data_IF_557904221817
#
_entry.id   IF_557904221817
#
_cell.length_a   1.000
_cell.length_b   1.000
_cell.length_c   1.000
_cell.angle_alpha   90.00
_cell.angle_beta   90.00
_cell.angle_gamma   90.00
#
_symmetry.space_group_name_H-M   'P 1'
#
loop_
_entity.id
_entity.type
_entity.pdbx_description
1 polymer ?
#
# COMPACT_ATOMS: atom_id res chain seq x y z
N UNK A 1 7.10 8.82 3.04
CA UNK A 1 6.85 9.34 2.25
C UNK A 1 7.09 11.03 1.30
N UNK A 2 8.48 11.21 1.41
CA UNK A 2 8.59 12.70 0.79
C UNK A 2 9.01 12.54 -0.54
N UNK A 3 8.89 11.70 -0.91
CA UNK A 3 9.42 11.10 -2.82
C UNK A 3 8.03 11.41 -3.57
N UNK A 4 6.79 11.62 -2.62
CA UNK A 4 4.96 11.67 -3.38
C UNK A 4 4.49 13.08 -2.69
N UNK A 5 5.63 13.96 -2.04
CA UNK A 5 4.93 14.66 -1.46
C UNK A 5 4.76 15.90 -2.79
N UNK A 6 4.04 17.35 -2.30
CA UNK A 6 3.71 18.21 -3.21
C UNK A 6 3.93 19.29 -4.02
N UNK A 7 5.64 19.19 -3.11
CA UNK A 7 6.68 19.58 -3.90
C UNK A 7 7.26 19.06 -5.52
N UNK A 8 7.66 17.75 -4.71
CA UNK A 8 8.20 16.28 -5.85
C UNK A 8 6.89 16.20 -6.84
N UNK A 9 6.01 16.52 -6.85
CA UNK A 9 5.29 16.06 -7.65
C UNK A 9 5.27 16.66 -9.27
N UNK A 10 5.76 18.13 -8.89
CA UNK A 10 5.70 18.50 -10.66
C UNK A 10 6.71 18.06 -11.31
N UNK A 11 7.88 17.38 -10.57
CA UNK A 11 9.72 17.15 -11.25
C UNK A 11 9.60 15.54 -11.47
N UNK A 12 8.29 14.97 -11.02
CA UNK A 12 8.51 13.37 -11.56
C UNK A 12 7.45 13.23 -13.29
N UNK A 13 8.70 12.27 -13.90
CA UNK A 13 7.92 12.24 -15.41
C UNK A 13 6.83 11.20 -14.82
N UNK A 14 5.16 10.98 -15.52
CA UNK A 14 4.77 10.73 -15.15
C UNK A 14 4.13 9.60 -15.65
N UNK A 15 5.32 9.14 -16.61
CA UNK A 15 5.43 7.61 -17.23
C UNK A 15 6.52 6.51 -16.49
N UNK A 16 7.15 7.47 -15.31
CA UNK A 16 8.06 6.31 -14.47
C UNK A 16 7.95 6.02 -13.28
N UNK A 17 6.33 6.13 -13.61
CA UNK A 17 5.57 5.43 -11.67
C UNK A 17 4.33 5.02 -12.50
N UNK A 18 4.01 3.95 -12.78
CA UNK A 18 2.94 3.57 -13.30
C UNK A 18 1.94 2.16 -12.91
N UNK A 19 1.75 2.19 -11.26
CA UNK A 19 1.16 1.76 -10.79
C UNK A 19 -0.42 0.97 -11.48
N UNK A 20 -0.73 1.76 -11.92
CA UNK A 20 -2.07 1.45 -12.32
C UNK A 20 -2.26 1.40 -14.44
N UNK A 21 -1.03 1.89 -14.54
CA UNK A 21 -0.63 1.74 -16.15
C UNK A 21 -0.89 3.34 -16.53
N UNK A 22 -0.92 3.35 -17.73
CA UNK A 22 -1.36 4.78 -18.63
C UNK A 22 -1.96 4.54 -19.56
N UNK A 23 -2.70 5.38 -20.39
CA UNK A 23 -3.36 5.63 -21.48
C UNK A 23 -4.79 5.16 -21.67
N UNK A 24 -4.91 4.58 -22.96
CA UNK A 24 -7.16 3.91 -22.86
C UNK A 24 -7.18 2.42 -22.84
N UNK A 25 -6.19 1.84 -22.09
CA UNK A 25 -5.88 0.67 -21.46
C UNK A 25 -5.76 0.36 -19.64
N UNK A 26 -5.36 1.45 -18.90
CA UNK A 26 -4.79 1.73 -17.69
C UNK A 26 -5.96 1.57 -16.79
N UNK A 27 -5.33 0.87 -15.93
CA UNK A 27 -6.64 0.70 -14.79
C UNK A 27 -8.05 0.92 -14.88
N UNK A 28 -9.45 0.47 -14.98
CA UNK A 28 -10.65 1.11 -15.23
C UNK A 28 -11.08 1.38 -13.61
N UNK A 29 -10.20 0.79 -13.02
CA UNK A 29 -10.46 0.67 -10.92
C UNK A 29 -9.82 1.58 -10.50
N UNK A 30 -8.40 2.06 -10.87
CA UNK A 30 -7.92 2.93 -10.25
C UNK A 30 -8.32 4.14 -8.82
N UNK A 31 -9.79 4.81 -9.40
CA UNK A 31 -9.95 6.17 -8.87
C UNK A 31 -10.82 5.31 -7.76
N UNK A 32 -12.04 3.72 -7.74
CA UNK A 32 -12.24 3.00 -6.83
C UNK A 32 -11.60 2.33 -6.17
N UNK A 33 -10.41 1.65 -6.17
CA UNK A 33 -9.30 1.11 -5.65
C UNK A 33 -8.71 2.12 -4.50
N UNK A 34 -8.58 3.31 -5.26
CA UNK A 34 -7.36 4.02 -4.05
C UNK A 34 -8.92 4.46 -3.47
N UNK A 35 -10.26 4.63 -3.77
CA UNK A 35 -11.07 5.63 -2.55
C UNK A 35 -11.18 3.93 -1.51
N UNK A 36 -11.49 3.00 -1.90
CA UNK A 36 -11.78 1.71 -0.97
C UNK A 36 -10.65 1.54 -0.26
N UNK A 37 -9.45 1.70 -0.86
CA UNK A 37 -8.01 1.55 -0.07
C UNK A 37 -7.95 2.55 1.18
N UNK A 38 -8.11 3.51 1.13
CA UNK A 38 -7.77 4.98 1.51
C UNK A 38 -8.77 5.23 2.70
N UNK A 39 -10.32 4.38 2.53
CA UNK A 39 -11.04 4.30 3.44
C UNK A 39 -10.97 3.48 4.38
N UNK A 40 -10.97 2.27 3.70
CA UNK A 40 -10.52 0.71 4.89
C UNK A 40 -9.19 1.06 5.76
N UNK A 41 -8.51 1.67 5.24
CA UNK A 41 -7.07 2.04 6.12
C UNK A 41 -7.08 3.22 6.84
N UNK A 42 -8.01 4.27 6.75
CA UNK A 42 -8.53 5.44 7.43
C UNK A 42 -9.35 4.58 8.75
N UNK A 43 -10.16 3.94 8.58
CA UNK A 43 -10.48 2.95 9.51
C UNK A 43 -9.90 2.29 10.56
N UNK A 44 -8.86 1.53 9.85
CA UNK A 44 -8.05 0.47 10.37
C UNK A 44 -7.04 1.12 11.51
N UNK A 45 -6.55 2.40 10.88
CA UNK A 45 -5.68 3.22 11.74
C UNK A 45 -6.37 4.48 12.98
N UNK A 46 -8.09 4.31 12.69
CA UNK A 46 -8.46 5.39 13.69
C UNK A 46 -8.78 4.48 14.55
N UNK A 47 -9.15 3.10 14.59
CA UNK A 47 -9.60 1.82 15.97
C UNK A 47 -8.16 1.31 16.31
N UNK A 48 -7.20 1.00 15.29
CA UNK A 48 -6.08 0.12 15.82
C UNK A 48 -4.73 0.61 15.96
N UNK A 49 -3.30 -0.03 15.98
CA UNK A 49 -2.34 0.40 16.27
C UNK A 49 -1.78 -1.20 15.41
N UNK A 50 -0.78 -1.05 14.33
CA UNK A 50 -0.42 -2.21 13.86
C UNK A 50 1.23 -2.14 14.60
N UNK A 51 1.40 -3.92 14.99
CA UNK A 51 2.56 -3.88 16.10
C UNK A 51 3.08 -5.29 15.13
N UNK A 52 4.60 -5.37 15.26
CA UNK A 52 4.90 -6.74 14.59
C UNK A 52 5.20 -7.45 16.06
N UNK A 53 5.07 -9.11 15.60
CA UNK A 53 5.30 -10.16 16.50
C UNK A 53 6.58 -11.11 16.53
N UNK A 54 6.26 -11.98 16.89
CA UNK A 54 7.37 -12.98 16.17
C UNK A 54 7.51 -13.69 15.14
N UNK A 55 6.56 -14.05 14.89
CA UNK A 55 6.00 -14.56 13.59
C UNK A 55 6.02 -13.29 11.62
N UNK A 56 6.22 -12.18 12.38
CA UNK A 56 6.18 -11.27 11.29
C UNK A 56 7.42 -11.55 10.42
N UNK A 57 7.21 -11.49 9.14
CA UNK A 57 8.39 -11.94 8.36
C UNK A 57 9.33 -10.32 8.28
N UNK A 58 10.76 -10.31 8.47
CA UNK A 58 11.41 -9.10 8.65
C UNK A 58 12.56 -9.56 8.12
N UNK A 59 13.19 -9.44 6.86
CA UNK A 59 12.64 -8.36 5.54
C UNK A 59 11.51 -9.30 5.26
N UNK A 60 10.67 -8.81 4.76
CA UNK A 60 9.94 -9.30 4.01
C UNK A 60 10.51 -9.56 2.42
N UNK A 61 10.27 -10.78 2.47
CA UNK A 61 10.76 -11.28 1.05
C UNK A 61 9.50 -11.50 0.05
N UNK A 62 9.37 -11.01 -0.94
CA UNK A 62 8.28 -11.02 -2.35
C UNK A 62 8.88 -12.59 -3.28
N UNK A 63 7.73 -13.03 -3.52
CA UNK A 63 7.98 -13.72 -5.00
C UNK A 63 7.30 -13.16 -5.83
N UNK A 64 7.88 -13.54 -7.19
CA UNK A 64 7.48 -12.92 -8.10
C UNK A 64 6.89 -13.91 -9.15
N UNK A 65 6.91 -14.65 -8.77
CA UNK A 65 6.51 -16.21 -9.69
C UNK A 65 5.51 -15.78 -9.69
N UNK A 66 4.23 -15.32 -11.02
CA UNK A 66 3.30 -14.97 -10.90
C UNK A 66 2.85 -13.11 -10.38
N UNK A 67 1.73 -13.46 -9.28
CA UNK A 67 1.59 -12.10 -8.74
C UNK A 67 2.89 -12.16 -8.03
N UNK A 68 3.16 -10.59 -7.78
CA UNK A 68 3.74 -10.29 -6.52
C UNK A 68 3.31 -9.89 -5.37
N UNK A 69 3.44 -11.53 -4.13
CA UNK A 69 3.14 -11.33 -3.33
C UNK A 69 4.41 -11.33 -2.54
N UNK A 70 3.71 -11.44 -0.86
CA UNK A 70 5.00 -11.74 -0.06
C UNK A 70 5.21 -13.51 0.11
N UNK A 71 6.15 -14.11 0.31
CA UNK A 71 6.50 -15.40 0.51
C UNK A 71 6.12 -16.43 1.34
N UNK A 72 5.71 -15.63 2.56
CA UNK A 72 5.30 -15.93 3.82
C UNK A 72 4.20 -14.99 4.40
N UNK A 73 3.22 -15.78 4.80
CA UNK A 73 2.04 -14.77 5.17
C UNK A 73 2.00 -13.80 6.41
N UNK A 74 2.33 -11.97 5.65
CA UNK A 74 2.39 -11.10 6.51
C UNK A 74 1.60 -10.98 7.94
N UNK A 75 1.78 -11.46 8.82
CA UNK A 75 1.30 -11.37 10.73
C UNK A 75 1.70 -10.59 10.97
N UNK A 76 0.59 -9.54 11.75
CA UNK A 76 0.71 -8.56 12.24
C UNK A 76 -0.05 -8.57 14.05
N UNK A 77 0.05 -7.90 15.23
CA UNK A 77 -0.69 -7.74 16.02
C UNK A 77 -1.60 -6.11 16.05
N UNK A 78 -2.89 -6.45 16.20
CA UNK A 78 -3.91 -5.53 16.40
C UNK A 78 -3.66 -4.83 17.59
N UNK A 79 -3.58 -3.92 17.94
CA UNK A 79 -3.51 -3.17 19.12
C UNK A 79 -4.56 -2.11 19.17
N UNK A 80 -5.80 -2.09 19.70
CA UNK A 80 -7.02 -0.94 19.89
C UNK A 80 -6.58 0.39 20.73
N UNK A 81 -6.60 1.74 19.65
CA UNK A 81 -6.28 3.03 19.91
C UNK A 81 -7.62 3.43 20.87
N UNK A 82 -6.96 4.01 21.99
CA UNK A 82 -8.16 4.58 23.12
C UNK A 82 -8.55 6.15 22.42
N UNK A 83 -9.70 5.77 22.55
CA UNK A 83 -10.45 6.73 22.12
C UNK A 83 -10.12 8.24 22.74
#
# INVERSE_FOLDING_TARGET
MHRFSKENKETQDPYTFLPFGAGPRNCIGMRFAMLNMKSGITLLLQNFSFRTCKDTPIPLVLDSKGFLKPTKPVILNLVPRDA
#
